data_IF_358099529794
#
_entry.id   IF_358099529794
#
_cell.length_a   1.000
_cell.length_b   1.000
_cell.length_c   1.000
_cell.angle_alpha   90.00
_cell.angle_beta   90.00
_cell.angle_gamma   90.00
#
_symmetry.space_group_name_H-M   'P 1'
#
loop_
_entity.id
_entity.type
_entity.pdbx_description
1 polymer ?
#
# COMPACT_ATOMS: atom_id res chain seq x y z
N UNK A 1 -1.28 -17.60 11.96
CA UNK A 1 -2.48 -18.33 10.67
C UNK A 1 -1.91 -17.31 9.76
N UNK A 2 -1.97 -18.18 8.36
CA UNK A 2 -1.20 -17.65 7.20
C UNK A 2 -1.94 -16.27 6.67
N UNK A 3 -1.90 -15.55 6.10
CA UNK A 3 -2.48 -14.22 6.10
C UNK A 3 -2.80 -14.46 3.93
N UNK A 4 -4.22 -13.83 3.99
CA UNK A 4 -4.25 -14.26 2.79
C UNK A 4 -3.62 -12.77 1.97
N UNK A 5 -3.71 -12.05 0.65
CA UNK A 5 -3.72 -11.14 0.09
C UNK A 5 -4.55 -10.26 -0.75
N UNK A 6 -4.44 -9.07 -0.77
CA UNK A 6 -5.39 -8.77 -1.92
C UNK A 6 -4.03 -7.56 -2.69
N UNK A 7 -4.04 -7.68 -3.91
CA UNK A 7 -3.74 -7.11 -4.57
C UNK A 7 -4.33 -5.81 -5.71
N UNK A 8 -4.10 -4.37 -4.91
CA UNK A 8 -4.76 -3.34 -5.76
C UNK A 8 -4.21 -2.83 -6.82
N UNK A 9 -4.59 -3.05 -8.49
CA UNK A 9 -4.83 -3.01 -9.95
C UNK A 9 -5.57 -2.38 -10.69
N UNK A 10 -6.41 -1.67 -9.88
CA UNK A 10 -7.32 -1.07 -10.84
C UNK A 10 -7.43 0.27 -11.16
N UNK A 11 -7.54 0.68 -12.03
CA UNK A 11 -7.57 2.19 -12.63
C UNK A 11 -8.95 2.77 -12.80
N UNK A 12 -9.03 4.02 -12.59
CA UNK A 12 -9.91 4.81 -12.74
C UNK A 12 -10.19 5.31 -14.29
N UNK A 13 -11.58 5.11 -14.25
CA UNK A 13 -11.95 5.35 -16.16
C UNK A 13 -11.67 6.72 -16.65
N UNK A 14 -11.01 6.51 -17.12
CA UNK A 14 -10.24 8.16 -18.33
C UNK A 14 -9.35 8.86 -17.56
N UNK A 15 -8.68 8.30 -16.27
CA UNK A 15 -7.49 8.46 -15.36
C UNK A 15 -6.56 8.25 -16.81
N UNK A 16 -4.94 9.26 -16.89
CA UNK A 16 -4.49 8.69 -17.65
C UNK A 16 -3.53 8.11 -17.51
N UNK A 17 -2.62 7.58 -17.80
CA UNK A 17 -1.42 6.25 -17.48
C UNK A 17 -0.69 6.60 -17.87
N UNK A 18 0.45 7.72 -17.69
CA UNK A 18 1.60 8.14 -18.51
C UNK A 18 2.83 6.71 -18.57
N UNK A 19 2.70 5.81 -17.56
CA UNK A 19 3.65 4.91 -17.85
C UNK A 19 3.15 3.91 -18.97
N UNK A 20 1.58 3.60 -18.67
CA UNK A 20 1.82 2.38 -19.76
C UNK A 20 1.30 2.82 -21.21
N UNK A 21 1.52 4.66 -20.80
CA UNK A 21 1.23 5.57 -22.43
C UNK A 21 2.68 5.12 -23.03
N UNK A 22 4.10 5.41 -22.30
CA UNK A 22 5.36 5.43 -22.28
C UNK A 22 5.71 3.97 -22.48
N UNK A 23 5.15 2.85 -22.31
CA UNK A 23 5.35 1.79 -22.53
C UNK A 23 5.05 0.78 -23.52
N UNK A 24 3.56 1.47 -24.30
CA UNK A 24 2.75 1.19 -24.87
C UNK A 24 2.18 -0.43 -24.59
N UNK A 25 2.13 -0.47 -23.26
CA UNK A 25 0.87 -1.15 -22.65
C UNK A 25 -0.24 -0.47 -22.03
N UNK A 26 -1.60 -1.73 -22.09
CA UNK A 26 -2.97 -1.14 -21.48
C UNK A 26 -3.40 -0.66 -20.29
N UNK A 27 -2.02 -1.01 -19.08
CA UNK A 27 -1.86 -0.43 -17.89
C UNK A 27 -0.84 -0.54 -17.24
N UNK A 28 -0.19 0.55 -16.30
CA UNK A 28 1.08 0.60 -16.14
C UNK A 28 1.47 -0.64 -15.19
N UNK A 29 0.54 -1.72 -14.41
CA UNK A 29 1.17 -2.68 -13.68
C UNK A 29 1.46 -3.86 -15.18
N UNK A 30 1.13 -3.83 -16.34
CA UNK A 30 1.53 -4.60 -17.25
C UNK A 30 3.12 -4.12 -18.22
N UNK A 31 3.30 -2.97 -17.75
CA UNK A 31 4.75 -2.58 -17.87
C UNK A 31 5.99 -3.61 -17.32
N UNK A 32 7.02 -3.97 -18.04
CA UNK A 32 8.22 -4.88 -17.72
C UNK A 32 9.18 -4.22 -17.14
N UNK A 33 9.53 -5.27 -16.01
CA UNK A 33 10.96 -5.41 -15.05
C UNK A 33 11.58 -6.26 -15.54
N UNK A 34 12.87 -6.82 -15.70
CA UNK A 34 13.71 -7.88 -15.90
C UNK A 34 12.62 -9.23 -16.63
N UNK A 35 11.62 -8.85 -17.50
CA UNK A 35 10.98 -9.82 -18.49
C UNK A 35 9.68 -10.28 -17.81
N UNK A 36 9.77 -9.72 -16.05
CA UNK A 36 8.01 -10.00 -15.71
C UNK A 36 7.34 -8.55 -15.75
N UNK A 37 6.16 -8.86 -15.84
CA UNK A 37 5.02 -7.68 -15.56
C UNK A 37 5.43 -6.58 -13.61
N UNK A 38 4.95 -5.99 -13.62
CA UNK A 38 5.12 -5.33 -12.01
C UNK A 38 4.14 -6.11 -11.84
N UNK A 39 3.19 -6.20 -12.18
CA UNK A 39 2.51 -7.18 -11.40
C UNK A 39 2.69 -8.58 -10.84
N UNK A 40 3.47 -9.03 -11.85
CA UNK A 40 4.16 -10.71 -11.63
C UNK A 40 5.07 -10.16 -10.16
N UNK A 41 6.12 -9.54 -10.29
CA UNK A 41 6.98 -9.06 -9.30
C UNK A 41 6.04 -9.02 -8.05
N UNK A 42 4.76 -8.25 -7.88
CA UNK A 42 4.21 -8.32 -6.94
C UNK A 42 3.90 -9.65 -6.22
N UNK A 43 2.98 -10.62 -6.90
CA UNK A 43 2.40 -11.24 -7.01
C UNK A 43 3.05 -12.45 -6.26
N UNK A 44 4.54 -12.91 -7.31
CA UNK A 44 5.70 -13.78 -6.78
C UNK A 44 6.86 -13.50 -5.05
N UNK A 45 6.38 -11.94 -4.87
CA UNK A 45 6.90 -11.79 -3.51
C UNK A 45 5.92 -12.38 -2.48
N UNK A 46 4.50 -11.73 -2.64
CA UNK A 46 3.30 -12.82 -1.88
C UNK A 46 3.66 -14.20 -2.00
N UNK A 47 4.17 -14.68 -2.81
CA UNK A 47 3.71 -15.99 -2.86
C UNK A 47 4.79 -16.75 -2.19
N UNK A 48 6.38 -15.88 -2.07
CA UNK A 48 7.37 -16.26 -1.77
C UNK A 48 7.66 -16.39 -0.39
N UNK A 49 6.58 -15.58 0.26
CA UNK A 49 6.68 -15.07 1.86
C UNK A 49 5.66 -15.64 2.22
N UNK A 50 4.89 -16.68 1.77
CA UNK A 50 4.21 -17.76 2.16
C UNK A 50 2.69 -17.44 2.72
N UNK A 51 2.13 -16.46 1.41
CA UNK A 51 0.88 -15.91 1.51
C UNK A 51 -0.08 -17.35 1.21
N UNK A 52 -1.32 -17.44 1.60
CA UNK A 52 -2.29 -18.54 1.71
C UNK A 52 -2.69 -18.51 -0.19
N UNK A 53 -3.85 -17.23 0.29
CA UNK A 53 -4.28 -16.51 -0.77
C UNK A 53 -4.66 -15.70 -1.32
N UNK A 54 -3.67 -15.48 -2.37
CA UNK A 54 -3.29 -14.28 -3.45
C UNK A 54 -4.38 -13.75 -4.49
N UNK A 55 -5.07 -12.60 -3.67
CA UNK A 55 -6.06 -11.97 -5.33
C UNK A 55 -5.55 -10.71 -6.34
N UNK A 56 -5.88 -10.61 -6.87
CA UNK A 56 -5.93 -9.26 -8.01
C UNK A 56 -7.49 -8.54 -7.87
N UNK A 57 -7.35 -7.49 -7.48
CA UNK A 57 -8.52 -6.84 -7.87
C UNK A 57 -8.33 -5.83 -8.87
N UNK A 58 -8.68 -6.10 -10.06
CA UNK A 58 -9.16 -5.30 -11.32
C UNK A 58 -9.72 -4.95 -12.27
N UNK A 59 -10.46 -4.26 -13.02
CA UNK A 59 -10.67 -3.62 -14.00
C UNK A 59 -10.66 -3.33 -15.18
N UNK A 60 -9.68 -3.94 -15.72
CA UNK A 60 -8.84 -3.96 -16.84
C UNK A 60 -8.64 -5.03 -17.45
N UNK A 61 -9.58 -5.84 -18.83
CA UNK A 61 -9.29 -7.11 -19.49
C UNK A 61 -7.49 -7.84 -19.37
N UNK A 62 -6.84 -6.25 -19.87
CA UNK A 62 -5.37 -7.75 -20.02
C UNK A 62 -4.87 -7.62 -18.62
N UNK A 63 -5.34 -6.84 -17.52
CA UNK A 63 -4.68 -7.28 -16.07
C UNK A 63 -5.66 -8.30 -15.70
N UNK A 64 -6.95 -8.67 -16.02
CA UNK A 64 -7.79 -9.57 -15.67
C UNK A 64 -7.08 -10.84 -16.18
N UNK A 65 -6.29 -10.89 -17.63
CA UNK A 65 -5.82 -12.21 -18.08
C UNK A 65 -4.46 -12.00 -17.66
N UNK A 66 -3.67 -10.95 -17.06
CA UNK A 66 -2.42 -11.14 -16.75
C UNK A 66 -2.49 -11.68 -14.89
N UNK A 67 -3.78 -11.91 -14.23
CA UNK A 67 -3.81 -12.33 -13.03
C UNK A 67 -4.63 -13.63 -13.09
N UNK A 68 -5.13 -13.85 -14.25
CA UNK A 68 -5.41 -15.50 -14.70
C UNK A 68 -4.27 -16.07 -14.95
N UNK A 69 -3.20 -15.65 -16.01
CA UNK A 69 -2.06 -16.33 -16.30
C UNK A 69 -1.38 -16.26 -15.05
N UNK A 70 -1.20 -15.75 -13.93
CA UNK A 70 -0.47 -15.94 -12.58
C UNK A 70 -1.07 -17.03 -11.70
N UNK A 71 -2.04 -17.48 -12.19
CA UNK A 71 -3.04 -18.22 -11.21
C UNK A 71 -3.67 -17.90 -9.78
N UNK A 72 -3.79 -16.84 -9.92
CA UNK A 72 -4.43 -15.47 -8.92
C UNK A 72 -5.64 -15.68 -8.71
N UNK A 73 -6.27 -15.41 -7.68
CA UNK A 73 -7.90 -15.23 -7.71
C UNK A 73 -8.35 -13.59 -8.27
N UNK A 74 -9.19 -13.38 -9.28
CA UNK A 74 -9.79 -12.33 -9.56
C UNK A 74 -10.88 -11.71 -8.72
N UNK A 75 -10.67 -10.74 -7.95
CA UNK A 75 -11.89 -9.49 -7.69
C UNK A 75 -12.19 -8.38 -8.49
N UNK A 76 -13.58 -8.21 -8.88
CA UNK A 76 -13.88 -7.15 -9.18
C UNK A 76 -13.31 -5.82 -8.31
N UNK A 77 -13.18 -4.78 -9.20
CA UNK A 77 -12.87 -3.94 -8.20
C UNK A 77 -14.39 -2.84 -8.26
N UNK A 78 -14.75 -2.05 -7.02
CA UNK A 78 -15.33 -1.07 -6.77
C UNK A 78 -15.06 0.38 -7.09
N UNK A 79 -15.84 1.20 -6.76
CA UNK A 79 -16.03 2.54 -7.11
C UNK A 79 -14.40 3.31 -6.04
N UNK A 80 -13.71 2.78 -5.82
CA UNK A 80 -12.36 2.62 -5.15
C UNK A 80 -11.95 2.23 -4.11
N UNK A 81 -10.68 1.79 -3.87
CA UNK A 81 -9.69 1.48 -3.46
C UNK A 81 -9.91 0.83 -2.08
N UNK A 82 -10.95 1.49 -1.10
CA UNK A 82 -11.69 1.12 -0.12
C UNK A 82 -12.62 0.41 -0.31
N UNK A 83 -13.26 0.48 -1.06
CA UNK A 83 -14.05 -0.51 -1.33
C UNK A 83 -14.05 -1.90 -2.01
N UNK A 84 -12.74 -1.30 -3.24
CA UNK A 84 -11.99 -3.14 -3.03
C UNK A 84 -11.19 -3.79 -1.88
N UNK A 85 -10.96 -3.12 -1.21
CA UNK A 85 -9.90 -3.84 0.16
C UNK A 85 -11.64 -4.19 0.94
N UNK A 86 -12.28 -4.01 0.86
CA UNK A 86 -13.55 -4.48 1.80
C UNK A 86 -14.31 -5.43 0.81
N UNK A 87 -14.56 -5.42 -0.21
CA UNK A 87 -14.97 -7.23 -1.15
C UNK A 87 -13.95 -8.12 -0.89
N UNK A 88 -12.62 -7.69 -0.69
CA UNK A 88 -11.37 -8.54 -0.25
C UNK A 88 -11.21 -8.96 1.00
N UNK A 89 -11.88 -8.30 2.20
CA UNK A 89 -12.09 -8.60 3.58
C UNK A 89 -13.38 -9.18 4.07
N UNK A 90 -14.18 -8.98 3.04
CA UNK A 90 -15.50 -9.91 3.19
C UNK A 90 -15.82 -11.17 2.95
N UNK A 91 -14.71 -11.71 1.38
CA UNK A 91 -14.35 -12.79 1.08
C UNK A 91 -13.13 -13.90 1.93
N UNK A 92 -12.59 -13.03 2.06
CA UNK A 92 -11.05 -14.02 2.61
C UNK A 92 -11.07 -13.56 4.58
N UNK A 93 -11.62 -12.59 4.99
CA UNK A 93 -11.65 -12.25 6.53
C UNK A 93 -10.17 -11.82 7.15
N UNK A 94 -9.84 -12.11 7.69
CA UNK A 94 -8.50 -11.51 8.45
C UNK A 94 -7.87 -12.94 9.24
N UNK A 95 -6.51 -12.97 8.66
CA UNK A 95 -5.67 -11.83 8.12
C UNK A 95 -5.56 -11.45 7.11
N UNK A 96 -5.64 -10.24 6.57
CA UNK A 96 -5.95 -9.83 4.96
C UNK A 96 -4.37 -8.78 5.06
N UNK A 97 -3.28 -9.17 4.00
CA UNK A 97 -2.78 -8.32 3.31
C UNK A 97 -2.82 -7.92 2.60
N UNK A 98 -2.75 -6.02 2.06
CA UNK A 98 -3.25 -4.93 1.51
C UNK A 98 -2.15 -4.65 0.68
N UNK A 99 -1.82 -4.90 -0.69
CA UNK A 99 -0.85 -3.91 -1.59
C UNK A 99 -1.10 -3.24 -2.55
N UNK A 100 -0.23 -3.08 -3.46
CA UNK A 100 -0.97 -2.19 -4.90
C UNK A 100 -0.06 -2.71 -5.82
N UNK A 101 -0.15 -3.26 -7.12
CA UNK A 101 0.38 -3.81 -7.84
C UNK A 101 1.16 -3.31 -8.94
N UNK A 102 1.64 -2.01 -8.34
CA UNK A 102 2.58 -0.92 -9.07
C UNK A 102 3.97 -0.83 -7.98
N UNK A 103 4.08 -1.58 -7.27
CA UNK A 103 5.43 -1.60 -6.13
C UNK A 103 6.45 -2.71 -6.91
N UNK A 104 6.48 -3.17 -7.96
CA UNK A 104 7.72 -3.92 -8.41
C UNK A 104 8.97 -4.63 -7.21
N UNK A 105 9.56 -3.79 -6.58
CA UNK A 105 10.62 -4.10 -5.66
C UNK A 105 10.43 -4.86 -4.20
N UNK A 106 8.48 -4.71 -3.94
CA UNK A 106 8.07 -5.65 -3.05
C UNK A 106 9.20 -6.54 -2.94
N UNK A 107 9.54 -7.78 -1.32
CA UNK A 107 10.00 -8.67 -1.72
C UNK A 107 9.54 -9.56 -0.33
N UNK A 108 9.59 -10.79 -0.87
CA UNK A 108 9.19 -11.68 0.38
C UNK A 108 9.98 -11.52 2.36
N UNK A 109 10.98 -11.39 2.37
CA UNK A 109 11.68 -11.08 3.57
C UNK A 109 10.83 -9.90 4.46
N UNK A 110 10.52 -8.88 3.29
CA UNK A 110 9.90 -7.52 3.98
C UNK A 110 8.70 -7.76 4.31
N UNK A 111 7.20 -8.54 3.42
CA UNK A 111 6.47 -8.88 3.93
C UNK A 111 6.71 -9.75 5.31
N UNK A 112 7.20 -10.87 5.46
CA UNK A 112 7.44 -11.72 6.39
C UNK A 112 7.87 -11.02 7.93
N UNK A 113 8.97 -9.83 7.35
CA UNK A 113 9.77 -8.96 8.86
C UNK A 113 7.97 -7.85 9.30
N UNK A 114 7.44 -7.78 7.76
CA UNK A 114 6.44 -6.65 9.09
C UNK A 114 5.10 -7.92 9.25
N UNK A 115 4.68 -8.93 8.77
CA UNK A 115 3.61 -9.58 9.71
C UNK A 115 4.51 -10.28 10.72
N UNK A 116 5.43 -10.42 10.75
CA UNK A 116 6.17 -10.71 12.08
C UNK A 116 6.37 -9.44 13.28
N UNK A 117 6.73 -8.21 12.75
CA UNK A 117 6.69 -7.25 13.30
C UNK A 117 5.20 -6.41 13.67
N UNK A 118 4.48 -6.91 13.32
CA UNK A 118 2.90 -6.64 13.86
C UNK A 118 2.88 -6.72 15.67
N UNK A 119 2.28 -6.08 16.01
CA UNK A 119 2.29 -6.27 17.45
C UNK A 119 1.21 -7.17 17.89
N UNK A 120 0.78 -8.15 18.35
CA UNK A 120 -0.40 -8.83 18.42
C UNK A 120 -1.48 -8.21 18.93
N UNK A 121 -1.41 -7.12 19.39
CA UNK A 121 -2.98 -6.60 19.71
C UNK A 121 -3.31 -5.62 18.60
N UNK A 122 -2.76 -5.38 17.69
CA UNK A 122 -2.76 -4.55 16.28
C UNK A 122 -3.70 -5.29 15.54
N UNK A 123 -5.24 -4.36 15.57
CA UNK A 123 -6.26 -4.58 14.70
C UNK A 123 -5.62 -4.34 12.80
N UNK A 124 -4.73 -3.29 12.93
CA UNK A 124 -4.55 -2.88 11.35
C UNK A 124 -2.88 -2.68 11.50
N UNK A 125 -2.07 -2.68 10.83
CA UNK A 125 -0.68 -2.57 10.40
C UNK A 125 -0.40 -1.71 9.57
N UNK A 126 0.28 -0.73 9.19
CA UNK A 126 0.91 -0.01 8.15
C UNK A 126 2.09 -0.16 7.96
N UNK A 127 2.82 -0.42 7.16
CA UNK A 127 4.13 -0.51 6.84
C UNK A 127 4.74 1.24 5.94
N UNK A 128 5.72 1.90 6.88
CA UNK A 128 5.84 2.70 6.30
C UNK A 128 7.83 3.14 6.56
N UNK A 129 8.68 3.82 5.74
CA UNK A 129 9.81 3.74 5.26
C UNK A 129 10.13 4.70 5.81
N UNK A 130 11.26 5.25 6.43
CA UNK A 130 11.82 6.54 7.16
C UNK A 130 12.58 7.32 5.58
N UNK A 131 12.23 8.70 5.59
CA UNK A 131 12.89 9.31 4.38
C UNK A 131 14.58 9.15 4.07
N UNK A 132 15.64 8.71 5.42
CA UNK A 132 17.20 8.75 5.58
C UNK A 132 17.18 7.44 5.02
N UNK A 133 16.30 6.18 4.75
CA UNK A 133 16.16 4.85 4.64
C UNK A 133 16.21 4.97 2.94
N UNK A 134 14.69 5.64 2.48
CA UNK A 134 14.58 5.53 0.96
C UNK A 134 15.43 6.73 0.24
N UNK A 135 16.10 7.85 0.71
CA UNK A 135 17.09 8.56 0.19
C UNK A 135 18.75 7.76 0.26
N UNK A 136 19.10 7.07 0.92
CA UNK A 136 20.04 6.25 0.90
C UNK A 136 19.53 4.87 0.30
N UNK A 137 18.47 4.36 -0.08
CA UNK A 137 18.49 3.37 -0.99
C UNK A 137 18.62 3.97 -2.39
N UNK A 138 17.99 4.73 -2.60
CA UNK A 138 17.46 5.87 -4.17
C UNK A 138 17.26 7.40 -3.37
N UNK A 139 18.34 7.84 -4.04
CA UNK A 139 18.89 9.64 -3.89
C UNK A 139 17.48 10.38 -4.76
N UNK A 140 17.85 9.60 -5.91
CA UNK A 140 16.91 10.47 -6.88
C UNK A 140 15.15 10.53 -6.76
N UNK A 141 14.96 9.81 -5.95
CA UNK A 141 13.40 9.35 -5.98
C UNK A 141 12.34 10.71 -4.89
N UNK A 142 11.58 10.81 -5.82
CA UNK A 142 10.45 12.20 -5.43
C UNK A 142 9.40 11.38 -4.83
N UNK A 143 9.41 11.31 -3.54
CA UNK A 143 8.56 11.04 -2.61
C UNK A 143 7.26 12.11 -1.93
N UNK A 144 6.78 12.00 -1.59
CA UNK A 144 5.31 12.55 -0.72
C UNK A 144 5.99 11.86 1.02
N UNK A 145 6.50 13.25 1.39
CA UNK A 145 6.88 13.14 2.93
C UNK A 145 5.67 13.41 3.90
N UNK A 146 5.75 12.42 4.91
CA UNK A 146 4.73 12.73 6.19
C UNK A 146 5.66 13.35 6.80
N UNK A 147 5.39 14.35 7.38
CA UNK A 147 6.41 15.38 8.71
C UNK A 147 5.91 14.86 10.13
N UNK A 148 6.68 14.40 11.04
CA UNK A 148 6.31 14.08 12.44
C UNK A 148 7.59 14.52 12.97
N UNK A 149 7.29 14.11 14.35
CA UNK A 149 8.49 14.77 15.40
C UNK A 149 9.44 14.02 15.57
N UNK A 150 9.29 12.65 14.90
CA UNK A 150 10.20 11.65 14.86
C UNK A 150 10.60 11.13 13.08
N UNK A 151 10.51 12.07 12.69
CA UNK A 151 11.25 12.36 10.94
C UNK A 151 9.82 12.41 10.23
N UNK A 152 10.65 12.19 8.79
CA UNK A 152 9.71 12.14 7.91
C UNK A 152 9.74 10.57 7.21
N UNK A 153 8.28 10.20 6.55
CA UNK A 153 7.82 9.05 6.16
C UNK A 153 7.49 9.03 5.16
N UNK A 154 7.34 7.84 4.15
CA UNK A 154 6.58 7.72 2.88
C UNK A 154 5.98 6.06 3.33
N UNK A 155 4.79 6.27 2.58
CA UNK A 155 4.05 4.95 2.32
C UNK A 155 4.62 3.74 1.65
N UNK A 156 4.99 2.39 2.40
CA UNK A 156 5.25 1.75 1.33
C UNK A 156 4.10 0.79 0.55
N UNK A 157 2.94 1.27 0.62
CA UNK A 157 1.54 0.73 0.01
C UNK A 157 1.35 -1.04 0.46
N UNK A 158 1.66 -0.80 1.63
CA UNK A 158 1.61 -2.34 2.55
C UNK A 158 0.96 -2.18 3.79
N UNK A 159 -0.20 -2.86 3.86
CA UNK A 159 -1.44 -2.91 5.17
C UNK A 159 -1.59 -4.38 5.77
N UNK A 160 -1.55 -4.60 6.56
CA UNK A 160 -1.86 -5.85 7.61
C UNK A 160 -3.73 -5.86 7.96
N UNK A 161 -4.71 -5.94 7.56
CA UNK A 161 -5.96 -5.71 8.50
C UNK A 161 -5.85 -7.37 9.30
N UNK A 162 -5.30 -7.13 10.68
CA UNK A 162 -5.16 -8.54 11.50
C UNK A 162 -6.57 -8.66 12.06
N UNK A 163 -7.27 -8.09 12.54
CA UNK A 163 -8.31 -8.84 12.84
C UNK A 163 -9.79 -8.46 12.24
N UNK A 164 -11.04 -8.89 12.78
CA UNK A 164 -12.22 -8.54 12.61
C UNK A 164 -12.61 -7.11 12.20
N UNK A 165 -11.75 -6.56 13.79
CA UNK A 165 -12.00 -5.11 14.02
C UNK A 165 -11.42 -4.12 12.62
N UNK A 166 -10.99 -4.46 12.28
CA UNK A 166 -10.24 -3.76 11.16
C UNK A 166 -11.04 -3.09 10.29
N UNK A 167 -12.45 -3.89 10.08
CA UNK A 167 -13.52 -3.73 9.07
C UNK A 167 -13.95 -1.72 9.57
N UNK A 168 -13.60 -1.67 10.68
CA UNK A 168 -13.57 -0.25 11.37
C UNK A 168 -12.46 0.59 10.36
N UNK A 169 -11.52 0.12 10.05
CA UNK A 169 -10.71 1.06 9.60
C UNK A 169 -10.67 1.14 8.02
N UNK A 170 -11.73 0.06 7.45
CA UNK A 170 -11.55 0.33 5.96
C UNK A 170 -13.38 1.24 5.64
N UNK A 171 -14.01 1.54 6.83
CA UNK A 171 -15.02 1.85 7.06
C UNK A 171 -14.68 3.76 6.75
N UNK A 172 -13.58 3.63 7.98
CA UNK A 172 -13.04 4.80 8.27
C UNK A 172 -12.41 5.65 7.15
N UNK A 173 -11.58 4.58 6.47
CA UNK A 173 -10.62 4.77 5.16
C UNK A 173 -12.20 5.61 3.67
N UNK A 174 -13.13 4.35 3.55
CA UNK A 174 -13.82 4.72 2.64
C UNK A 174 -14.60 6.08 2.67
N UNK A 175 -14.94 6.64 4.33
CA UNK A 175 -15.20 8.00 4.40
C UNK A 175 -14.08 9.01 4.05
N UNK A 176 -12.76 8.60 4.53
CA UNK A 176 -11.92 9.60 3.63
C UNK A 176 -11.36 10.07 2.30
N UNK A 177 -12.13 8.59 1.69
CA UNK A 177 -11.80 9.09 0.23
C UNK A 177 -12.71 9.24 -0.22
N UNK A 178 -14.22 9.69 0.14
CA UNK A 178 -15.40 10.14 -0.25
C UNK A 178 -15.11 11.74 0.58
N UNK A 179 -14.76 11.99 1.93
CA UNK A 179 -13.85 13.76 1.76
C UNK A 179 -12.93 14.52 1.64
N UNK A 180 -12.31 13.52 0.66
CA UNK A 180 -11.32 14.00 -0.28
C UNK A 180 -10.72 15.48 -0.62
N UNK A 181 -11.91 15.86 -0.92
CA UNK A 181 -12.57 17.34 -1.43
C UNK A 181 -12.34 18.26 -0.44
N UNK A 182 -12.59 17.74 0.84
CA UNK A 182 -12.90 18.71 2.03
C UNK A 182 -12.07 17.97 3.95
N UNK A 183 -10.58 18.19 3.08
CA UNK A 183 -9.11 18.04 4.12
C UNK A 183 -10.02 18.41 5.58
N UNK A 184 -10.88 19.49 6.08
CA UNK A 184 -10.95 19.98 7.19
C UNK A 184 -12.05 19.00 7.80
N UNK A 185 -13.02 18.46 7.19
CA UNK A 185 -13.33 17.09 8.13
C UNK A 185 -12.15 15.78 8.52
N UNK A 186 -11.73 15.75 7.92
CA UNK A 186 -11.17 14.60 7.94
C UNK A 186 -9.74 15.36 9.33
N UNK A 187 -9.26 16.43 9.19
CA UNK A 187 -8.90 17.08 10.26
C UNK A 187 -9.56 17.09 11.59
N UNK A 188 -10.64 17.61 11.68
CA UNK A 188 -11.64 17.23 12.54
C UNK A 188 -12.00 15.98 13.23
N UNK A 189 -11.92 14.77 12.86
CA UNK A 189 -12.01 13.67 13.41
C UNK A 189 -10.42 13.20 14.17
N UNK A 190 -9.54 14.07 13.91
CA UNK A 190 -8.44 13.42 14.74
C UNK A 190 -8.51 14.42 15.68
N UNK A 191 -8.81 15.41 16.39
CA UNK A 191 -9.56 15.98 17.09
C UNK A 191 -8.16 16.90 16.94
N UNK A 192 -9.05 18.34 18.18
CA UNK A 192 -7.97 19.81 18.42
C UNK A 192 -6.58 19.41 18.65
N UNK A 193 -6.12 18.62 19.96
CA UNK A 193 -5.30 18.01 20.65
C UNK A 193 -4.33 17.59 19.84
N UNK A 194 -4.78 16.70 18.81
CA UNK A 194 -3.72 16.08 17.67
C UNK A 194 -3.32 16.97 17.25
N UNK A 195 -4.20 17.67 16.19
CA UNK A 195 -3.87 18.80 15.28
C UNK A 195 -2.60 19.76 15.63
N UNK A 196 -3.22 20.40 17.58
CA UNK A 196 -2.07 21.45 17.80
C UNK A 196 -0.76 20.88 18.83
N UNK A 197 -1.01 19.22 18.58
CA UNK A 197 0.41 18.39 19.30
C UNK A 197 1.45 18.50 17.49
N UNK A 198 0.93 18.18 16.59
CA UNK A 198 1.25 18.39 15.08
C UNK A 198 1.49 19.37 14.64
N UNK A 199 0.74 20.76 14.79
CA UNK A 199 1.29 21.66 14.44
C UNK A 199 2.70 22.41 15.53
N UNK A 200 2.61 22.02 16.91
CA UNK A 200 3.88 22.36 17.53
C UNK A 200 5.19 21.05 17.23
N UNK A 201 5.18 20.49 16.46
CA UNK A 201 6.04 19.67 16.31
C UNK A 201 6.47 18.61 16.75
N UNK A 202 5.47 18.14 18.09
CA UNK A 202 5.72 17.20 18.88
C UNK A 202 4.77 15.79 18.97
N UNK A 203 4.38 15.81 17.61
CA UNK A 203 3.06 14.45 17.56
C UNK A 203 4.15 13.19 16.82
N UNK A 204 4.75 12.32 16.96
CA UNK A 204 5.36 11.02 16.81
C UNK A 204 4.42 10.31 15.44
N UNK A 205 5.01 9.87 14.92
CA UNK A 205 3.60 9.10 13.63
C UNK A 205 3.34 7.85 14.49
N UNK A 206 3.63 7.30 15.47
CA UNK A 206 3.53 5.87 16.30
C UNK A 206 2.09 6.58 17.29
N UNK A 207 2.46 7.45 17.83
CA UNK A 207 1.41 8.22 18.68
C UNK A 207 0.21 8.83 17.53
N UNK A 208 0.33 9.42 16.43
CA UNK A 208 -0.21 9.98 15.79
C UNK A 208 -1.31 8.29 14.55
N UNK A 209 -0.50 7.15 14.67
CA UNK A 209 -1.34 6.48 14.27
C UNK A 209 -2.19 5.82 15.49
N UNK A 210 -1.63 5.86 16.77
CA UNK A 210 -2.70 4.93 17.76
C UNK A 210 -3.97 6.15 18.83
N UNK A 211 -3.25 7.25 18.05
CA UNK A 211 -4.75 8.32 18.11
C UNK A 211 -5.64 8.33 17.15
N UNK A 212 -4.93 7.89 15.72
CA UNK A 212 -6.40 7.97 14.90
C UNK A 212 -7.36 6.56 15.05
N UNK A 213 -6.28 5.39 15.85
CA UNK A 213 -6.80 4.09 15.60
C UNK A 213 -7.93 3.56 16.95
N UNK A 214 -7.61 4.80 17.75
CA UNK A 214 -8.42 4.80 19.37
C UNK A 214 -10.04 5.67 18.24
N UNK A 215 -9.82 6.19 17.38
CA UNK A 215 -10.87 7.70 16.52
C UNK A 215 -11.40 6.81 16.06
N UNK A 216 -11.20 5.57 15.67
CA UNK A 216 -11.22 4.83 14.70
C UNK A 216 -12.26 3.00 15.47
N UNK A 217 -11.86 3.15 16.59
CA UNK A 217 -12.05 2.03 17.55
C UNK A 217 -11.17 0.75 17.09
N UNK A 218 -10.07 0.84 16.92
CA UNK A 218 -9.43 -0.12 16.16
C UNK A 218 -7.85 0.18 16.86
N UNK A 219 -7.11 -0.86 17.21
CA UNK A 219 -5.40 -0.66 17.66
C UNK A 219 -4.90 -0.59 16.22
N UNK A 220 -4.35 0.65 15.99
CA UNK A 220 -3.97 0.86 14.81
C UNK A 220 -2.06 0.75 15.05
N UNK A 221 -0.95 -0.14 14.70
CA UNK A 221 0.37 -0.06 14.92
C UNK A 221 1.02 0.80 13.46
N UNK A 222 2.25 0.81 13.81
CA UNK A 222 3.06 1.41 12.78
C UNK A 222 4.56 0.32 12.85
N UNK A 223 4.87 -0.57 11.62
CA UNK A 223 5.65 -0.98 11.66
C UNK A 223 6.57 -0.59 10.54
N UNK A 224 7.73 -0.11 11.03
CA UNK A 224 8.76 0.44 10.13
C UNK A 224 9.52 -0.27 9.07
N UNK A 225 9.84 0.47 7.45
CA UNK A 225 10.55 -0.48 6.27
C UNK A 225 12.03 -0.73 7.38
N UNK A 226 12.83 -2.21 7.12
CA UNK A 226 13.63 -2.24 7.44
C UNK A 226 14.83 -1.30 5.86
N UNK A 227 14.13 -1.85 4.50
CA UNK A 227 14.93 -1.25 3.43
C UNK A 227 13.91 -0.20 2.93
N UNK A 228 14.64 1.04 2.56
CA UNK A 228 14.19 2.38 1.78
C UNK A 228 13.15 2.05 0.93
N UNK A 229 13.71 1.23 -0.22
CA UNK A 229 13.27 0.48 -1.28
C UNK A 229 11.54 -0.13 -1.66
N UNK A 230 11.34 -0.20 -0.29
CA UNK A 230 9.98 -0.82 -0.59
C UNK A 230 8.81 0.27 -0.16
N UNK A 231 9.26 1.77 -0.09
CA UNK A 231 8.62 2.58 -0.65
C UNK A 231 8.73 2.99 -2.17
N UNK A 232 8.90 2.22 -2.88
CA UNK A 232 9.34 2.83 -4.10
C UNK A 232 8.06 2.25 -5.15
N UNK A 233 7.35 3.23 -5.75
CA UNK A 233 6.11 2.65 -6.52
C UNK A 233 6.82 3.26 -7.53
N UNK A 234 5.74 2.86 -8.75
CA UNK A 234 5.90 3.10 -10.07
C UNK A 234 4.40 3.46 -10.43
N UNK A 235 4.62 5.04 -10.43
CA UNK A 235 3.30 6.16 -10.71
C UNK A 235 3.59 7.32 -12.05
N UNK A 236 5.06 7.04 -12.42
CA UNK A 236 5.64 7.98 -13.48
C UNK A 236 6.41 7.12 -13.95
N UNK A 237 7.01 7.49 -15.62
CA UNK A 237 7.92 6.89 -16.60
C UNK A 237 9.30 7.21 -15.64
N UNK A 238 9.82 8.23 -15.17
CA UNK A 238 10.84 8.27 -14.15
C UNK A 238 11.00 7.37 -12.92
N UNK A 239 9.70 6.71 -12.43
CA UNK A 239 10.10 6.06 -11.62
C UNK A 239 10.24 4.37 -11.66
N UNK A 240 9.72 4.04 -13.27
CA UNK A 240 10.24 2.98 -13.50
C UNK A 240 11.49 3.09 -14.01
N UNK A 241 12.29 3.83 -14.58
CA UNK A 241 13.56 3.98 -15.09
C UNK A 241 14.26 3.78 -13.90
N UNK A 242 14.01 4.49 -12.38
CA UNK A 242 14.62 4.06 -11.40
C UNK A 242 14.38 2.98 -10.76
N UNK A 243 13.40 1.98 -11.29
CA UNK A 243 13.47 1.10 -10.56
C UNK A 243 13.98 0.07 -11.44
N UNK A 244 13.85 0.13 -13.28
CA UNK A 244 14.97 -0.27 -13.72
C UNK A 244 16.90 -0.27 -13.17
N UNK A 245 17.24 0.91 -12.83
CA UNK A 245 18.14 1.27 -12.71
C UNK A 245 18.59 0.28 -10.95
N UNK A 246 18.06 0.17 -10.53
CA UNK A 246 18.06 -0.48 -8.76
C UNK A 246 17.74 -1.94 -9.00
N UNK A 247 17.56 -2.45 -10.38
CA UNK A 247 17.59 -4.31 -10.36
C UNK A 247 18.95 -4.36 -11.34
N UNK A 248 19.38 -3.62 -11.95
CA UNK A 248 19.90 -3.94 -12.84
C UNK A 248 19.92 -4.27 -14.30
N UNK A 249 18.57 -3.26 -14.55
CA UNK A 249 17.63 -3.86 -15.43
C UNK A 249 17.80 -2.47 -16.85
N UNK A 250 18.68 -2.18 -17.20
CA UNK A 250 19.25 -0.63 -18.36
C UNK A 250 20.10 -1.17 -18.74
#
# INVERSE_FOLDING_TARGET
MTPSAVVLAGSRPGAPDPVADREGVPHKVLAKLAGKTLLEHVVAALADAGVGSIAVSANHPAVEAEARRLGVILLPTARGPSESVALAFDRFGAPLLVTTGDNPLLQSGWIAAFVAGTPPEADVAVMLARRDRVEAAAPDTRRTWLGFADGQWSGCNLFLLATPAAANAIAAWRQVEADRKRPWRIARRLGVGTLWSYWRGKLTLAEAMARLGRALGVDAALVPATDGRAAIDVDKPEDLALVRRLVGDG
#
